data_IF_265373182164
#
_entry.id   IF_265373182164
#
_cell.length_a   1.000
_cell.length_b   1.000
_cell.length_c   1.000
_cell.angle_alpha   90.00
_cell.angle_beta   90.00
_cell.angle_gamma   90.00
#
_symmetry.space_group_name_H-M   'P 1'
#
loop_
_entity.id
_entity.type
_entity.pdbx_description
1 polymer ?
#
# COMPACT_ATOMS: atom_id res chain seq x y z
N UNK A 1 -2.45 0.35 20.81
CA UNK A 1 -0.95 0.14 19.93
C UNK A 1 -1.25 -0.74 18.37
N UNK A 2 -0.97 -0.30 17.36
CA UNK A 2 -1.90 -0.80 16.48
C UNK A 2 -0.82 -1.19 15.10
N UNK A 3 -1.02 -2.90 14.58
CA UNK A 3 0.40 -3.02 13.94
C UNK A 3 -0.50 -2.76 12.32
N UNK A 4 0.40 -2.26 11.51
CA UNK A 4 -0.02 -2.27 10.11
C UNK A 4 0.74 -3.17 9.79
N UNK A 5 0.80 -3.20 7.74
CA UNK A 5 1.00 -4.47 7.12
C UNK A 5 1.25 -3.78 5.69
N UNK A 6 2.04 -4.40 4.77
CA UNK A 6 2.51 -3.91 3.85
C UNK A 6 0.94 -4.31 3.03
N UNK A 7 1.13 -3.44 1.52
CA UNK A 7 0.31 -4.10 0.59
C UNK A 7 0.90 -3.84 -0.57
N UNK A 8 1.21 -5.26 -0.64
CA UNK A 8 1.58 -6.07 -2.01
C UNK A 8 0.88 -6.70 -2.85
N UNK A 9 0.75 -6.54 -4.03
CA UNK A 9 0.33 -7.61 -5.14
C UNK A 9 -1.42 -7.70 -4.58
N UNK A 10 -1.90 -6.28 -4.44
CA UNK A 10 -3.32 -6.64 -4.28
C UNK A 10 -3.94 -7.26 -2.42
N UNK A 11 -2.98 -7.42 -1.86
CA UNK A 11 -3.34 -8.20 -0.13
C UNK A 11 -2.55 -6.97 0.94
N UNK A 12 -3.14 -7.44 1.86
CA UNK A 12 -2.47 -7.00 3.23
C UNK A 12 -1.66 -8.30 3.68
N UNK A 13 0.28 -7.88 3.86
CA UNK A 13 0.79 -8.90 4.16
C UNK A 13 1.98 -8.26 5.44
N UNK A 14 2.33 -9.27 6.31
CA UNK A 14 2.92 -9.03 7.73
C UNK A 14 4.72 -8.85 6.55
N UNK A 15 5.30 -7.39 6.95
CA UNK A 15 6.83 -7.48 7.12
C UNK A 15 7.83 -8.12 7.44
N UNK A 16 9.01 -9.00 6.73
CA UNK A 16 9.60 -9.82 7.55
C UNK A 16 10.73 -9.53 9.07
N UNK A 17 10.02 -7.85 9.08
CA UNK A 17 10.52 -7.43 10.34
C UNK A 17 9.55 -6.06 10.56
N UNK A 18 9.63 -5.48 12.11
CA UNK A 18 8.94 -4.17 12.14
C UNK A 18 9.15 -3.38 13.05
N UNK A 19 9.20 -1.74 13.13
CA UNK A 19 9.90 -1.15 14.11
C UNK A 19 8.61 -0.46 14.62
N UNK A 20 8.48 0.54 15.77
CA UNK A 20 7.85 1.29 16.39
C UNK A 20 7.97 2.50 15.08
N UNK A 21 6.88 2.72 15.48
CA UNK A 21 6.31 4.70 15.31
C UNK A 21 5.62 5.37 16.57
N UNK A 22 6.37 6.59 16.89
CA UNK A 22 6.14 6.98 17.79
C UNK A 22 5.84 7.98 17.04
N UNK A 23 4.22 9.15 18.44
CA UNK A 23 3.24 10.15 18.31
C UNK A 23 4.69 10.79 18.74
N UNK A 24 5.22 12.44 17.08
CA UNK A 24 5.82 13.75 17.71
C UNK A 24 5.48 14.42 18.85
N UNK A 25 4.24 14.37 19.49
CA UNK A 25 3.97 15.13 20.36
C UNK A 25 4.24 14.76 21.62
N UNK A 26 3.84 13.31 21.90
CA UNK A 26 4.11 12.44 23.17
C UNK A 26 5.08 11.82 23.61
N UNK A 27 6.02 11.40 22.06
CA UNK A 27 7.29 10.56 21.80
C UNK A 27 6.57 8.95 22.53
N UNK A 28 5.41 8.79 22.86
CA UNK A 28 4.33 7.21 23.17
C UNK A 28 4.66 6.42 21.74
N UNK A 29 4.73 4.99 21.81
CA UNK A 29 4.40 4.37 20.63
C UNK A 29 3.23 3.90 20.42
N UNK A 30 2.49 4.41 19.53
CA UNK A 30 1.19 4.63 18.94
C UNK A 30 0.75 3.28 17.89
N UNK A 31 1.93 2.73 16.64
CA UNK A 31 1.91 2.33 16.30
C UNK A 31 3.43 1.43 16.07
N UNK A 32 3.03 -0.47 15.36
CA UNK A 32 4.36 -0.94 14.64
C UNK A 32 3.87 -0.77 13.50
N UNK A 33 4.94 -0.04 12.84
CA UNK A 33 4.95 -0.19 11.54
C UNK A 33 5.78 -1.52 10.62
N UNK A 34 4.91 -2.19 9.29
CA UNK A 34 6.08 -3.25 8.82
C UNK A 34 7.18 -2.77 8.29
N UNK A 35 8.63 -3.16 8.56
CA UNK A 35 9.87 -3.03 8.33
C UNK A 35 10.65 -3.75 6.93
N UNK A 36 10.23 -3.19 5.32
CA UNK A 36 10.62 -3.95 4.16
C UNK A 36 12.03 -4.29 3.97
N UNK A 37 12.01 -5.52 4.10
CA UNK A 37 13.12 -6.24 3.10
C UNK A 37 13.67 -6.28 2.10
N UNK A 38 15.04 -6.65 1.24
CA UNK A 38 14.93 -7.09 0.04
C UNK A 38 14.02 -7.52 -0.29
N UNK A 39 13.25 -8.76 0.51
CA UNK A 39 12.17 -9.68 -0.74
C UNK A 39 10.98 -9.37 -0.69
N UNK A 40 10.36 -8.27 0.08
CA UNK A 40 9.74 -7.57 0.00
C UNK A 40 9.75 -6.77 -1.22
N UNK A 41 10.20 -6.13 -0.82
CA UNK A 41 10.92 -5.07 -2.15
C UNK A 41 11.06 -6.07 -3.51
N UNK A 42 11.72 -7.21 -3.89
CA UNK A 42 11.66 -7.57 -5.01
C UNK A 42 10.10 -8.01 -5.21
N UNK A 43 9.59 -8.91 -4.15
CA UNK A 43 8.09 -9.06 -5.00
C UNK A 43 6.88 -8.01 -4.96
N UNK A 44 7.26 -6.79 -4.48
CA UNK A 44 6.15 -5.61 -4.72
C UNK A 44 6.96 -5.20 -6.08
N UNK A 45 8.36 -4.83 -6.50
CA UNK A 45 8.30 -4.75 -7.80
C UNK A 45 8.03 -6.07 -9.02
N UNK A 46 8.12 -7.30 -8.88
CA UNK A 46 7.34 -7.59 -9.50
C UNK A 46 5.87 -7.90 -9.67
N UNK A 47 5.15 -7.62 -8.70
CA UNK A 47 3.72 -7.45 -8.84
C UNK A 47 3.56 -6.38 -9.30
N UNK A 48 4.19 -5.12 -9.61
CA UNK A 48 3.84 -3.63 -10.80
C UNK A 48 4.11 -4.26 -11.77
N UNK A 49 5.63 -5.04 -12.22
CA UNK A 49 5.72 -5.11 -13.15
C UNK A 49 5.16 -5.94 -13.68
N UNK A 50 4.15 -6.83 -13.57
CA UNK A 50 3.11 -7.44 -14.14
C UNK A 50 1.78 -7.15 -14.36
N UNK A 51 1.35 -6.33 -13.06
CA UNK A 51 0.21 -5.17 -13.67
C UNK A 51 0.42 -4.33 -14.67
N UNK A 52 1.88 -3.72 -14.84
CA UNK A 52 2.35 -3.52 -15.57
C UNK A 52 1.90 -3.64 -17.17
N UNK A 53 2.51 -4.93 -17.20
CA UNK A 53 2.02 -5.69 -18.58
C UNK A 53 0.76 -6.41 -18.94
N UNK A 54 -0.12 -6.43 -17.66
CA UNK A 54 -1.56 -6.85 -17.38
C UNK A 54 -2.58 -6.20 -18.22
N UNK A 55 -3.68 -6.77 -19.32
CA UNK A 55 -4.03 -6.52 -19.85
C UNK A 55 -5.12 -5.41 -18.96
N UNK A 56 -5.71 -6.73 -18.07
CA UNK A 56 -6.29 -5.95 -16.69
C UNK A 56 -6.19 -4.18 -16.09
N UNK A 57 -4.70 -4.05 -16.38
CA UNK A 57 -4.10 -2.88 -16.38
C UNK A 57 -4.17 -1.59 -16.99
N UNK A 58 -3.05 -2.80 -18.21
CA UNK A 58 -2.23 -2.23 -19.30
C UNK A 58 -3.32 -1.30 -20.21
N UNK A 59 -4.39 -1.90 -20.33
CA UNK A 59 -5.58 -1.99 -21.78
C UNK A 59 -6.72 -0.63 -21.28
N UNK A 60 -6.23 -0.34 -19.98
CA UNK A 60 -7.24 0.57 -19.48
C UNK A 60 -7.02 1.60 -20.66
N UNK A 61 -7.92 2.30 -20.92
CA UNK A 61 -7.89 3.79 -21.14
C UNK A 61 -7.75 4.69 -20.23
N UNK A 62 -7.39 6.29 -20.83
CA UNK A 62 -7.39 7.54 -19.87
C UNK A 62 -8.72 7.56 -18.92
N UNK A 63 -9.97 7.49 -19.62
CA UNK A 63 -11.32 7.74 -18.55
C UNK A 63 -11.37 6.24 -17.74
N UNK A 64 -11.17 5.29 -18.09
CA UNK A 64 -11.55 4.33 -17.05
C UNK A 64 -10.26 4.56 -15.94
N UNK A 65 -8.22 4.32 -16.40
CA UNK A 65 -8.25 4.83 -15.07
C UNK A 65 -8.74 6.28 -14.33
N UNK A 66 -9.27 7.43 -14.96
CA UNK A 66 -9.62 8.52 -14.32
C UNK A 66 -10.67 7.79 -13.34
N UNK A 67 -11.53 7.06 -13.90
CA UNK A 67 -12.73 6.82 -13.14
C UNK A 67 -12.53 6.16 -11.69
N UNK A 68 -11.47 5.41 -11.51
CA UNK A 68 -10.82 4.21 -10.44
C UNK A 68 -10.17 5.64 -9.41
N UNK A 69 -9.64 6.39 -9.82
CA UNK A 69 -9.09 7.74 -9.61
C UNK A 69 -10.02 8.33 -8.34
N UNK A 70 -11.35 8.73 -9.19
CA UNK A 70 -12.13 9.60 -9.25
C UNK A 70 -12.90 8.15 -7.56
N UNK A 71 -13.01 7.28 -7.73
CA UNK A 71 -14.00 6.07 -6.72
C UNK A 71 -12.75 6.32 -5.45
N UNK A 72 -11.49 6.31 -5.47
CA UNK A 72 -10.49 6.41 -4.69
C UNK A 72 -10.53 7.88 -3.76
N UNK A 73 -10.84 8.89 -4.50
CA UNK A 73 -10.96 10.14 -3.83
C UNK A 73 -12.37 10.31 -3.10
N UNK A 74 -13.42 9.73 -3.27
CA UNK A 74 -14.61 9.23 -3.03
C UNK A 74 -14.31 8.82 -1.48
N UNK A 75 -13.87 7.57 -1.51
CA UNK A 75 -13.26 6.73 -0.41
C UNK A 75 -12.44 7.88 0.51
N UNK A 76 -11.74 8.32 0.14
CA UNK A 76 -10.83 8.54 1.08
C UNK A 76 -11.35 10.10 1.50
N UNK A 77 -12.94 10.74 1.03
CA UNK A 77 -12.93 12.03 1.63
C UNK A 77 -13.96 11.66 2.35
N UNK A 78 -14.51 10.21 2.10
CA UNK A 78 -16.07 9.94 3.00
C UNK A 78 -15.32 8.99 4.39
N UNK A 79 -13.97 9.12 4.40
CA UNK A 79 -12.95 8.83 6.01
C UNK A 79 -12.64 9.41 6.58
N UNK A 80 -13.63 10.37 6.98
CA UNK A 80 -12.94 11.43 8.02
C UNK A 80 -13.05 10.89 9.77
#
# INVERSE_FOLDING_TARGET
MRKFQHYIDGRFEDGAASFESRDPATGEIWALMPDAKRDDTDRAVKAAHRAFTDPAWCDLTASQRGKLLYRLADLVAGNV
#
